data_IF_210388306019
#
_entry.id   IF_210388306019
#
_cell.length_a   1.000
_cell.length_b   1.000
_cell.length_c   1.000
_cell.angle_alpha   90.00
_cell.angle_beta   90.00
_cell.angle_gamma   90.00
#
_symmetry.space_group_name_H-M   'P 1'
#
loop_
_entity.id
_entity.type
_entity.pdbx_description
1 polymer ?
#
# COMPACT_ATOMS: atom_id res chain seq x y z
N UNK A 1 14.71 -24.31 19.92
CA UNK A 1 14.66 -23.15 20.24
C UNK A 1 14.29 -22.12 18.97
N UNK A 2 12.87 -22.41 18.63
CA UNK A 2 12.85 -22.26 17.37
C UNK A 2 12.13 -20.87 16.56
N UNK A 3 12.73 -20.29 15.83
CA UNK A 3 12.95 -18.54 15.67
C UNK A 3 11.17 -18.93 14.94
N UNK A 4 10.55 -18.09 15.54
CA UNK A 4 9.22 -17.30 14.67
C UNK A 4 8.98 -16.52 13.66
N UNK A 5 9.00 -16.96 12.35
CA UNK A 5 9.52 -16.34 11.44
C UNK A 5 8.18 -14.80 10.98
N UNK A 6 8.20 -14.00 11.19
CA UNK A 6 7.18 -12.90 10.96
C UNK A 6 7.69 -13.22 9.57
N UNK A 7 6.50 -13.28 9.28
CA UNK A 7 6.09 -13.55 7.39
C UNK A 7 5.94 -11.80 7.38
N UNK A 8 6.75 -10.86 6.99
CA UNK A 8 6.64 -9.61 6.93
C UNK A 8 6.14 -9.59 5.66
N UNK A 9 4.31 -10.05 5.74
CA UNK A 9 3.45 -9.61 4.37
C UNK A 9 3.77 -7.99 4.66
N UNK A 10 4.43 -7.08 3.44
CA UNK A 10 4.21 -6.24 2.84
C UNK A 10 3.72 -5.07 4.00
N UNK A 11 4.74 -4.48 4.09
CA UNK A 11 4.21 -2.97 5.17
C UNK A 11 3.17 -2.50 4.20
N UNK A 12 1.84 -1.89 4.74
CA UNK A 12 0.82 -1.51 4.37
C UNK A 12 0.99 -0.19 3.52
N UNK A 13 1.99 -0.32 2.27
CA UNK A 13 2.44 0.54 2.40
C UNK A 13 1.32 2.28 1.80
N UNK A 14 0.41 2.02 1.99
CA UNK A 14 -0.94 2.78 1.77
C UNK A 14 -1.31 3.55 3.48
N UNK A 15 -0.90 2.79 4.70
CA UNK A 15 -0.85 3.27 6.37
C UNK A 15 0.04 4.32 6.49
N UNK A 16 0.10 5.20 6.78
CA UNK A 16 0.75 6.68 7.09
C UNK A 16 1.53 6.07 8.35
N UNK A 17 2.91 6.89 9.10
CA UNK A 17 3.34 6.73 10.01
C UNK A 17 2.77 7.11 11.34
N UNK A 18 1.60 8.37 10.89
CA UNK A 18 0.70 8.66 11.77
C UNK A 18 -0.68 7.41 12.55
N UNK A 19 -0.87 7.24 11.47
CA UNK A 19 -1.96 5.83 11.57
C UNK A 19 -1.09 4.98 12.74
N UNK A 20 -0.01 4.39 12.17
CA UNK A 20 0.80 3.63 12.76
C UNK A 20 1.20 3.91 14.29
N UNK A 21 1.45 5.51 14.25
CA UNK A 21 1.55 5.89 16.00
C UNK A 21 0.78 5.66 17.16
N UNK A 22 -0.74 6.04 16.43
CA UNK A 22 -1.60 6.15 17.22
C UNK A 22 -2.38 4.24 17.64
N UNK A 23 -2.09 3.72 16.62
CA UNK A 23 -2.35 2.26 16.46
C UNK A 23 -1.26 1.39 17.56
N UNK A 24 -0.20 1.66 17.77
CA UNK A 24 0.78 1.34 18.78
C UNK A 24 0.14 2.33 19.68
N UNK A 25 -0.09 3.51 20.07
CA UNK A 25 -0.11 4.24 21.39
C UNK A 25 -1.58 3.43 22.13
N UNK A 26 -2.62 3.02 21.15
CA UNK A 26 -3.61 2.37 21.59
C UNK A 26 -3.48 0.86 21.83
N UNK A 27 -2.60 0.16 21.30
CA UNK A 27 -1.94 -0.85 21.76
C UNK A 27 -1.18 -1.01 23.40
N UNK A 28 -0.61 -0.07 23.56
CA UNK A 28 -0.12 0.86 24.90
C UNK A 28 -1.18 0.56 26.23
N UNK A 29 -2.63 1.03 26.16
CA UNK A 29 -3.24 1.64 26.93
C UNK A 29 -4.21 0.64 27.07
N UNK A 30 -4.33 0.75 28.60
CA UNK A 30 -5.27 0.05 29.05
C UNK A 30 -6.48 0.13 29.72
N UNK A 31 -7.02 0.96 29.24
CA UNK A 31 -8.62 1.36 30.32
C UNK A 31 -9.17 1.87 29.16
N UNK A 32 -10.03 1.11 28.64
CA UNK A 32 -11.81 2.19 28.17
C UNK A 32 -12.17 2.99 28.80
N UNK A 33 -11.78 3.20 30.15
CA UNK A 33 -12.66 4.56 30.88
C UNK A 33 -11.73 5.81 30.53
N UNK A 34 -10.63 5.50 29.87
CA UNK A 34 -9.47 6.87 29.92
C UNK A 34 -9.83 7.53 28.72
N UNK A 35 -9.98 8.76 28.96
CA UNK A 35 -10.76 10.03 27.96
C UNK A 35 -9.60 10.07 26.59
N UNK A 36 -8.20 10.07 27.07
CA UNK A 36 -7.30 9.47 25.93
C UNK A 36 -7.83 8.71 25.18
N UNK A 37 -7.85 7.27 25.61
CA UNK A 37 -8.22 6.22 25.01
C UNK A 37 -9.39 6.19 23.77
N UNK A 38 -10.46 7.13 24.70
CA UNK A 38 -11.89 6.74 24.12
C UNK A 38 -11.32 8.24 22.70
N UNK A 39 -10.36 9.10 22.60
CA UNK A 39 -10.24 10.21 21.90
C UNK A 39 -9.28 9.27 20.63
N UNK A 40 -8.41 8.45 21.08
CA UNK A 40 -7.29 7.41 20.38
C UNK A 40 -8.67 6.38 19.17
N UNK A 41 -9.42 6.32 20.04
CA UNK A 41 -10.64 4.75 19.47
C UNK A 41 -11.53 5.83 18.55
N UNK A 42 -11.32 7.57 18.54
CA UNK A 42 -12.05 7.86 17.53
C UNK A 42 -11.55 8.48 16.68
N UNK A 43 -10.14 8.60 16.58
CA UNK A 43 -9.23 9.07 15.78
C UNK A 43 -8.13 8.00 14.58
N UNK A 44 -8.21 6.86 15.32
CA UNK A 44 -7.81 5.62 14.42
C UNK A 44 -8.67 5.58 12.99
N UNK A 45 -10.39 5.03 13.34
CA UNK A 45 -10.53 4.93 12.27
C UNK A 45 -10.73 6.19 11.48
N UNK A 46 -10.68 7.46 11.66
CA UNK A 46 -10.30 8.63 10.98
C UNK A 46 -9.17 8.29 9.82
N UNK A 47 -8.04 8.69 10.26
CA UNK A 47 -6.91 8.25 9.75
C UNK A 47 -7.05 7.64 8.89
N UNK A 48 -7.36 6.03 9.52
CA UNK A 48 -7.26 4.94 8.22
C UNK A 48 -7.97 5.35 7.17
N UNK A 49 -9.23 5.71 7.26
CA UNK A 49 -9.62 6.13 6.21
C UNK A 49 -9.30 7.17 5.29
N UNK A 50 -8.62 8.47 6.14
CA UNK A 50 -7.85 9.30 5.10
C UNK A 50 -6.89 8.96 4.57
N UNK A 51 -6.25 7.91 5.24
CA UNK A 51 -5.11 7.28 4.20
C UNK A 51 -5.41 6.70 3.14
N UNK A 52 -6.39 5.67 3.22
CA UNK A 52 -7.15 4.95 2.11
C UNK A 52 -8.02 5.63 1.12
N UNK A 53 -8.31 6.79 1.31
CA UNK A 53 -8.87 7.64 0.55
C UNK A 53 -7.68 8.59 -0.30
N UNK A 54 -6.84 8.73 0.51
CA UNK A 54 -5.60 9.37 -0.71
C UNK A 54 -5.47 8.09 -1.31
N UNK A 55 -5.12 7.21 -1.20
CA UNK A 55 -3.97 5.85 -1.75
C UNK A 55 -4.74 5.56 -3.13
N UNK A 56 -6.27 5.70 -2.61
CA UNK A 56 -7.23 5.23 -4.10
C UNK A 56 -7.18 6.39 -4.75
N UNK A 57 -7.11 7.72 -4.67
CA UNK A 57 -7.28 8.66 -5.43
C UNK A 57 -5.31 8.96 -6.25
N UNK A 58 -4.77 8.54 -5.35
CA UNK A 58 -3.56 8.63 -6.41
C UNK A 58 -3.15 7.77 -6.96
N UNK A 59 -3.83 6.62 -6.96
CA UNK A 59 -4.39 5.09 -7.65
C UNK A 59 -5.10 5.34 -8.80
N UNK A 60 -6.39 6.16 -8.78
CA UNK A 60 -7.28 6.98 -9.75
C UNK A 60 -6.71 7.42 -10.79
N UNK A 61 -5.61 8.71 -10.35
CA UNK A 61 -5.15 9.51 -11.11
C UNK A 61 -3.87 9.06 -12.00
N UNK A 62 -3.11 7.85 -11.00
CA UNK A 62 -2.28 7.18 -11.66
C UNK A 62 -3.05 6.70 -13.13
N UNK A 63 -3.85 5.82 -13.00
CA UNK A 63 -4.76 5.28 -13.88
C UNK A 63 -4.94 6.03 -15.30
N UNK A 64 -5.96 6.96 -14.76
CA UNK A 64 -5.98 7.91 -15.63
C UNK A 64 -4.81 8.72 -16.66
N UNK A 65 -3.94 9.16 -15.90
CA UNK A 65 -2.80 9.65 -16.74
C UNK A 65 -2.42 8.69 -17.54
N UNK A 66 -1.75 6.84 -17.11
CA UNK A 66 -1.83 6.21 -18.48
C UNK A 66 -2.41 6.07 -19.42
N UNK A 67 -3.38 6.18 -18.82
CA UNK A 67 -5.11 5.67 -20.03
C UNK A 67 -4.72 7.22 -21.07
N UNK A 68 -4.18 8.15 -20.24
CA UNK A 68 -4.78 9.39 -21.35
C UNK A 68 -3.56 9.37 -22.47
N UNK A 69 -2.21 9.03 -21.62
CA UNK A 69 -1.15 9.08 -22.67
C UNK A 69 -0.89 8.00 -24.01
N UNK A 70 -1.93 6.79 -23.35
CA UNK A 70 -2.12 5.59 -23.89
C UNK A 70 -0.88 5.03 -23.73
N UNK A 71 -0.52 4.55 -22.10
CA UNK A 71 0.67 3.66 -21.51
C UNK A 71 0.11 2.43 -21.41
N UNK A 72 -0.63 1.41 -22.17
CA UNK A 72 -1.38 0.71 -21.37
C UNK A 72 -0.41 -0.84 -20.37
N UNK A 73 0.96 -0.57 -20.48
CA UNK A 73 1.99 -1.18 -20.14
C UNK A 73 1.48 -0.69 -18.54
N UNK A 74 1.89 0.61 -18.51
CA UNK A 74 1.36 1.22 -16.79
C UNK A 74 0.37 0.69 -16.74
N UNK A 75 -0.60 1.32 -17.33
CA UNK A 75 -1.96 0.84 -16.81
C UNK A 75 -2.01 0.07 -16.29
N UNK A 76 -1.93 -1.64 -16.78
CA UNK A 76 -1.84 -2.59 -16.54
C UNK A 76 -0.98 -3.21 -15.15
N UNK A 77 0.16 -2.17 -14.90
CA UNK A 77 1.30 -2.50 -13.71
C UNK A 77 0.03 -2.17 -12.48
N UNK A 78 -0.60 -1.25 -12.82
CA UNK A 78 -1.27 -0.59 -11.35
C UNK A 78 -2.49 -1.49 -11.30
N UNK A 79 -3.52 -2.18 -12.20
CA UNK A 79 -4.13 -3.33 -11.82
C UNK A 79 -4.00 -4.33 -10.94
N UNK A 80 -2.56 -4.51 -11.55
CA UNK A 80 -1.45 -5.38 -10.78
C UNK A 80 -1.45 -5.54 -9.47
N UNK A 81 -1.27 -3.94 -9.34
CA UNK A 81 -0.68 -3.69 -7.75
C UNK A 81 -2.23 -3.65 -6.79
N UNK A 82 -2.99 -3.09 -7.26
CA UNK A 82 -4.25 -2.90 -6.48
C UNK A 82 -5.12 -4.25 -6.28
N UNK A 83 -4.97 -5.23 -7.42
CA UNK A 83 -5.72 -6.62 -7.19
C UNK A 83 -4.97 -7.27 -6.05
N UNK A 84 -3.61 -7.04 -5.94
CA UNK A 84 -3.22 -7.75 -5.15
C UNK A 84 -2.05 -8.73 -5.72
N UNK A 85 -2.36 -9.32 -6.80
CA UNK A 85 -1.56 -9.91 -7.35
C UNK A 85 -0.15 -9.47 -7.78
N UNK A 86 1.16 -10.06 -7.37
CA UNK A 86 2.22 -9.66 -7.77
C UNK A 86 2.05 -9.29 -9.25
N UNK A 87 2.99 -7.96 -9.60
CA UNK A 87 3.23 -8.39 -11.34
C UNK A 87 4.00 -9.42 -11.83
N UNK A 88 3.40 -10.33 -11.98
CA UNK A 88 4.15 -11.53 -12.07
C UNK A 88 4.84 -10.73 -14.00
N UNK A 89 5.90 -11.33 -13.46
CA UNK A 89 7.09 -10.82 -14.36
C UNK A 89 6.48 -10.11 -15.64
N UNK A 90 6.40 -8.49 -15.42
CA UNK A 90 5.43 -8.31 -16.71
C UNK A 90 6.40 -8.52 -17.47
N UNK A 91 6.54 -9.66 -17.88
CA UNK A 91 7.96 -9.89 -18.80
C UNK A 91 8.53 -8.85 -19.60
N UNK A 92 9.92 -8.50 -18.96
CA UNK A 92 10.29 -7.88 -19.89
C UNK A 92 10.41 -8.32 -21.18
N UNK A 93 10.16 -7.54 -22.13
CA UNK A 93 9.86 -8.09 -23.98
C UNK A 93 11.55 -7.97 -23.90
N UNK A 94 11.60 -9.27 -24.06
CA UNK A 94 13.34 -9.75 -24.33
C UNK A 94 12.98 -9.67 -26.21
N UNK A 95 13.76 -8.39 -26.46
CA UNK A 95 13.74 -9.04 -27.47
C UNK A 95 13.90 -10.73 -28.01
N UNK A 96 13.45 -11.43 -29.04
CA UNK A 96 13.68 -12.94 -29.72
C UNK A 96 15.07 -13.06 -29.04
N UNK A 97 16.41 -12.70 -29.34
CA UNK A 97 17.58 -12.44 -29.13
C UNK A 97 18.35 -12.63 -27.68
N UNK A 98 17.72 -12.31 -26.59
CA UNK A 98 17.73 -12.18 -25.52
C UNK A 98 18.94 -11.60 -25.04
N UNK A 99 19.41 -10.66 -25.92
CA UNK A 99 20.15 -9.55 -25.59
C UNK A 99 19.91 -8.23 -24.73
N UNK A 100 20.06 -7.65 -23.94
CA UNK A 100 19.19 -6.42 -23.26
C UNK A 100 20.21 -5.45 -24.24
N UNK A 101 19.39 -4.47 -24.85
CA UNK A 101 19.59 -3.25 -25.43
C UNK A 101 20.34 -2.38 -24.69
N UNK A 102 21.89 -2.42 -24.56
CA UNK A 102 22.61 -1.07 -23.69
C UNK A 102 22.75 -0.18 -24.76
N UNK A 103 22.58 0.97 -24.87
CA UNK A 103 22.29 2.06 -25.50
C UNK A 103 21.43 3.18 -24.54
#
# INVERSE_FOLDING_TARGET
>A
MGQLGFTQWRRNDWISGRTLQLSAETARGRSRHDASFRQLRKLIPKSVRDDQQKYWYERATSMEQASNVGNARKLYQIIGQVSGKPPTLCDSVRDVNGVPDTL
#
